data_IF_994391797684
#
_entry.id   IF_994391797684
#
_cell.length_a   1.000
_cell.length_b   1.000
_cell.length_c   1.000
_cell.angle_alpha   90.00
_cell.angle_beta   90.00
_cell.angle_gamma   90.00
#
_symmetry.space_group_name_H-M   'P 1'
#
loop_
_entity.id
_entity.type
_entity.pdbx_description
1 polymer ?
#
# COMPACT_ATOMS: atom_id res chain seq x y z
N UNK A 1 -22.58 -43.72 -33.34
CA UNK A 1 -22.18 -42.07 -33.38
C UNK A 1 -22.52 -41.55 -32.14
N UNK A 2 -21.97 -42.00 -31.26
CA UNK A 2 -21.95 -41.17 -29.80
C UNK A 2 -20.77 -40.82 -29.33
N UNK A 3 -19.54 -41.21 -29.75
CA UNK A 3 -18.06 -41.11 -29.02
C UNK A 3 -17.30 -39.83 -29.58
N UNK A 4 -17.45 -39.71 -30.69
CA UNK A 4 -17.29 -38.08 -31.35
C UNK A 4 -17.96 -37.31 -30.25
N UNK A 5 -19.03 -36.85 -30.12
CA UNK A 5 -19.55 -35.77 -29.32
C UNK A 5 -18.99 -35.84 -27.85
N UNK A 6 -18.63 -37.53 -27.58
CA UNK A 6 -17.86 -36.98 -25.60
C UNK A 6 -17.18 -36.59 -25.55
N UNK A 7 -15.95 -37.12 -26.92
CA UNK A 7 -14.84 -36.59 -26.88
C UNK A 7 -14.52 -35.08 -27.52
N UNK A 8 -15.09 -34.57 -28.01
CA UNK A 8 -15.36 -32.86 -28.37
C UNK A 8 -15.69 -32.36 -27.41
N UNK A 9 -16.82 -33.06 -26.44
CA UNK A 9 -17.62 -31.97 -25.31
C UNK A 9 -16.36 -32.11 -24.14
N UNK A 10 -15.55 -32.97 -24.12
CA UNK A 10 -14.36 -33.24 -23.08
C UNK A 10 -13.45 -32.26 -23.25
N UNK A 11 -13.12 -32.32 -24.92
CA UNK A 11 -11.71 -31.44 -25.00
C UNK A 11 -12.14 -29.58 -25.06
N UNK A 12 -13.74 -29.44 -25.03
CA UNK A 12 -13.89 -28.27 -25.28
C UNK A 12 -14.22 -27.97 -23.63
N UNK A 13 -14.83 -28.90 -22.34
CA UNK A 13 -14.95 -28.08 -21.32
C UNK A 13 -13.13 -28.04 -20.61
N UNK A 14 -12.53 -29.29 -21.05
CA UNK A 14 -10.95 -29.17 -20.52
C UNK A 14 -10.44 -27.80 -21.11
N UNK A 15 -10.71 -27.17 -22.30
CA UNK A 15 -10.09 -26.58 -22.94
C UNK A 15 -10.69 -24.84 -22.35
N UNK A 16 -12.02 -24.56 -22.20
CA UNK A 16 -12.89 -23.93 -21.66
C UNK A 16 -12.09 -23.42 -19.89
N UNK A 17 -11.81 -24.83 -19.39
CA UNK A 17 -11.41 -24.29 -18.01
C UNK A 17 -9.76 -24.02 -18.12
N UNK A 18 -8.94 -24.63 -19.00
CA UNK A 18 -7.41 -23.92 -19.48
C UNK A 18 -7.61 -22.51 -19.70
N UNK A 19 -8.20 -22.21 -20.60
CA UNK A 19 -8.70 -20.83 -20.83
C UNK A 19 -9.23 -19.90 -19.69
N UNK A 20 -9.79 -20.40 -18.56
CA UNK A 20 -10.69 -19.73 -17.44
C UNK A 20 -9.55 -19.86 -16.43
N UNK A 21 -8.50 -20.18 -16.11
CA UNK A 21 -7.21 -20.53 -15.47
C UNK A 21 -6.25 -19.50 -16.07
N UNK A 22 -6.36 -19.17 -17.05
CA UNK A 22 -5.43 -18.31 -17.70
C UNK A 22 -5.80 -17.42 -18.02
N UNK A 23 -6.36 -17.06 -17.82
CA UNK A 23 -7.68 -15.54 -17.23
C UNK A 23 -7.41 -15.34 -16.41
N UNK A 24 -7.83 -15.99 -15.23
CA UNK A 24 -7.62 -15.39 -13.38
C UNK A 24 -5.85 -15.72 -13.23
N UNK A 25 -4.97 -16.50 -13.67
CA UNK A 25 -3.91 -16.02 -13.43
C UNK A 25 -3.46 -15.00 -14.27
N UNK A 26 -3.28 -14.71 -15.35
CA UNK A 26 -3.27 -13.00 -15.82
C UNK A 26 -3.96 -12.36 -15.09
N UNK A 27 -5.39 -12.00 -15.18
CA UNK A 27 -5.63 -11.67 -14.12
C UNK A 27 -5.30 -10.85 -12.19
N UNK A 28 -4.68 -12.24 -11.92
CA UNK A 28 -4.19 -12.16 -10.16
C UNK A 28 -2.48 -10.99 -10.65
N UNK A 29 -2.12 -11.90 -11.76
CA UNK A 29 -0.94 -11.40 -11.79
C UNK A 29 -0.87 -9.60 -12.65
N UNK A 30 -1.34 -8.96 -13.09
CA UNK A 30 -1.75 -7.46 -13.33
C UNK A 30 -2.49 -7.16 -11.91
N UNK A 31 -3.03 -7.58 -11.29
CA UNK A 31 -3.34 -6.82 -9.78
C UNK A 31 -2.35 -6.46 -8.83
N UNK A 32 -1.62 -7.49 -9.07
CA UNK A 32 -0.25 -7.63 -8.53
C UNK A 32 0.63 -6.51 -8.48
N UNK A 33 1.02 -6.53 -10.05
CA UNK A 33 1.82 -5.19 -10.42
C UNK A 33 1.21 -4.53 -10.36
N UNK A 34 -0.01 -3.99 -10.60
CA UNK A 34 -0.55 -2.91 -9.81
C UNK A 34 -0.61 -2.48 -8.48
N UNK A 35 -0.79 -3.49 -7.51
CA UNK A 35 -0.35 -2.76 -5.96
C UNK A 35 0.59 -2.55 -5.89
N UNK A 36 1.74 -3.23 -6.46
CA UNK A 36 3.41 -3.39 -6.34
C UNK A 36 3.45 -1.83 -6.58
N UNK A 37 2.97 -1.24 -7.91
CA UNK A 37 3.30 0.15 -8.83
C UNK A 37 2.67 1.32 -7.62
N UNK A 38 1.46 0.86 -7.54
CA UNK A 38 0.43 2.02 -6.43
C UNK A 38 1.13 1.76 -4.86
N UNK A 39 2.08 0.92 -4.52
CA UNK A 39 2.50 1.03 -2.96
C UNK A 39 3.98 2.05 -3.25
N UNK A 40 4.59 1.59 -4.58
CA UNK A 40 6.03 2.15 -4.43
C UNK A 40 5.75 3.67 -4.55
N UNK A 41 4.88 4.09 -5.90
CA UNK A 41 4.40 5.16 -5.50
C UNK A 41 4.30 6.41 -4.37
N UNK A 42 2.95 5.34 -3.49
CA UNK A 42 2.97 6.07 -2.12
C UNK A 42 4.07 5.93 -1.32
N UNK A 43 4.85 5.43 -1.28
CA UNK A 43 6.22 5.38 -0.59
C UNK A 43 7.14 6.36 -1.13
N UNK A 44 7.24 6.81 -2.21
CA UNK A 44 8.10 7.70 -2.88
C UNK A 44 7.41 8.99 -2.51
N UNK A 45 6.25 9.20 -2.09
CA UNK A 45 5.49 10.40 -2.29
C UNK A 45 5.78 10.68 -1.18
N UNK A 46 5.48 9.76 0.02
CA UNK A 46 5.16 9.87 1.29
C UNK A 46 7.20 9.93 1.81
N UNK A 47 7.92 9.77 1.22
CA UNK A 47 9.57 9.73 0.67
C UNK A 47 9.77 11.64 0.72
N UNK A 48 9.21 12.21 -0.08
CA UNK A 48 9.29 13.28 -0.85
C UNK A 48 8.46 14.06 0.13
N UNK A 49 6.83 14.04 0.82
CA UNK A 49 6.66 14.75 1.52
C UNK A 49 7.52 15.19 2.78
N UNK A 50 7.79 13.77 3.34
CA UNK A 50 8.41 14.46 4.66
C UNK A 50 10.08 14.89 4.16
N UNK A 51 10.91 14.79 3.44
CA UNK A 51 11.81 15.30 2.91
C UNK A 51 11.50 16.90 2.51
N UNK A 52 11.05 16.98 2.01
CA UNK A 52 10.49 18.47 1.52
C UNK A 52 10.25 20.14 2.90
N UNK A 53 9.77 18.55 4.20
CA UNK A 53 9.25 20.24 5.41
C UNK A 53 10.79 20.18 5.60
N UNK A 54 10.36 21.86 5.82
CA UNK A 54 11.78 22.65 6.84
C UNK A 54 12.16 22.30 7.67
N UNK A 55 13.38 21.87 8.41
CA UNK A 55 13.97 21.56 9.24
C UNK A 55 13.43 22.21 10.31
N UNK A 56 13.49 23.67 10.21
CA UNK A 56 12.58 24.79 11.53
C UNK A 56 11.50 24.54 11.24
N UNK A 57 10.33 23.46 10.55
CA UNK A 57 9.34 23.69 11.13
C UNK A 57 9.05 22.10 11.05
N UNK A 58 9.33 21.26 11.38
CA UNK A 58 9.39 19.88 11.93
C UNK A 58 8.45 19.48 13.02
N UNK A 59 7.62 20.23 13.87
CA UNK A 59 7.03 20.31 14.97
C UNK A 59 5.64 20.40 14.78
N UNK A 60 5.31 21.04 13.56
CA UNK A 60 3.83 21.48 13.66
C UNK A 60 3.49 21.41 11.91
N UNK A 61 4.29 20.45 11.42
CA UNK A 61 3.76 20.14 9.83
C UNK A 61 3.04 19.23 9.75
N UNK A 62 1.85 18.99 8.71
CA UNK A 62 1.15 18.12 8.16
C UNK A 62 0.58 18.27 6.86
N UNK A 63 0.45 17.35 5.67
CA UNK A 63 0.38 17.23 4.74
C UNK A 63 -1.01 16.32 4.46
N UNK A 64 -1.48 16.54 3.45
CA UNK A 64 -2.66 15.42 3.18
C UNK A 64 -1.78 14.18 1.87
N UNK A 65 -1.86 13.14 2.41
CA UNK A 65 -1.54 12.01 1.36
C UNK A 65 -2.69 10.74 1.69
N UNK A 66 -2.52 10.55 -0.12
CA UNK A 66 -3.25 9.61 -0.35
C UNK A 66 -3.51 7.83 -0.09
N UNK A 67 -3.42 7.49 0.72
CA UNK A 67 -3.47 5.65 0.51
C UNK A 67 -4.06 4.85 -0.49
N UNK A 68 -2.94 4.68 -1.75
CA UNK A 68 -3.90 3.44 -2.71
C UNK A 68 -4.11 2.21 -2.48
N UNK A 69 -4.18 1.47 -2.05
CA UNK A 69 -4.10 0.15 -0.99
C UNK A 69 -4.03 0.05 0.22
N UNK A 70 -5.02 -1.11 0.68
CA UNK A 70 -4.82 -1.45 2.07
C UNK A 70 -3.19 -1.35 2.58
N UNK A 71 -2.94 -0.54 3.66
CA UNK A 71 -1.47 -0.61 4.33
C UNK A 71 -1.47 -1.73 5.19
N UNK A 72 -1.20 -2.42 5.45
CA UNK A 72 -1.44 -3.61 7.26
C UNK A 72 -0.36 -3.00 7.72
N UNK A 73 0.91 -2.76 7.83
CA UNK A 73 1.44 -1.93 8.38
C UNK A 73 2.33 -0.64 8.18
N UNK A 74 2.75 0.09 8.55
CA UNK A 74 3.79 0.93 8.58
C UNK A 74 4.65 0.72 9.74
N UNK A 75 5.87 0.53 9.35
CA UNK A 75 6.80 0.17 10.69
C UNK A 75 8.09 0.89 10.66
N UNK A 76 8.39 2.11 11.98
CA UNK A 76 9.80 2.27 11.62
C UNK A 76 10.71 1.82 12.03
N UNK A 77 11.63 1.37 11.37
CA UNK A 77 13.12 0.61 11.72
C UNK A 77 14.40 1.62 11.30
N UNK A 78 14.76 2.27 12.46
CA UNK A 78 15.78 3.08 12.94
C UNK A 78 15.31 4.38 11.62
N UNK A 79 16.32 4.55 11.13
CA UNK A 79 15.46 5.88 9.93
C UNK A 79 14.71 5.42 8.97
N UNK A 80 14.21 3.78 8.65
CA UNK A 80 13.54 3.66 7.20
C UNK A 80 12.11 3.22 8.06
N UNK A 81 11.41 3.18 6.90
CA UNK A 81 9.83 3.13 6.84
C UNK A 81 9.37 1.99 6.09
N UNK A 82 8.76 1.04 6.77
CA UNK A 82 8.49 0.17 6.16
C UNK A 82 7.11 0.17 5.78
N UNK A 83 6.81 -0.30 4.27
CA UNK A 83 5.31 -0.14 4.23
C UNK A 83 5.04 -1.50 3.45
N UNK A 84 4.13 -2.23 4.65
CA UNK A 84 3.60 -3.39 4.10
C UNK A 84 1.84 -3.32 3.59
N UNK A 85 2.16 -3.58 2.17
CA UNK A 85 0.21 -2.98 1.51
C UNK A 85 -0.09 -4.89 1.08
N UNK A 86 -1.44 -5.18 1.62
CA UNK A 86 -2.18 -6.17 1.18
C UNK A 86 -3.63 -5.78 0.52
N UNK A 87 -3.23 -6.67 -0.29
CA UNK A 87 -5.04 -6.66 -1.76
C UNK A 87 -5.30 -7.99 -1.74
N UNK A 88 -6.69 -8.30 -2.36
CA UNK A 88 -7.38 -9.31 -2.57
C UNK A 88 -7.32 -10.24 -1.14
N UNK A 89 -7.98 -9.96 -0.18
CA UNK A 89 -8.02 -11.21 1.09
C UNK A 89 -6.72 -11.56 1.59
N UNK A 90 -5.64 -10.72 1.17
CA UNK A 90 -3.98 -11.17 1.79
C UNK A 90 -3.61 -12.08 0.77
N UNK A 91 -4.56 -12.33 -0.61
CA UNK A 91 -3.44 -13.12 -1.69
C UNK A 91 -2.35 -12.66 -2.49
N UNK A 92 -2.44 -11.22 -2.26
CA UNK A 92 -1.34 -10.27 -2.76
C UNK A 92 -0.90 -9.40 -1.26
N UNK A 93 0.81 -9.05 -1.17
CA UNK A 93 1.18 -8.33 -0.08
C UNK A 93 2.81 -8.23 -1.00
N UNK A 94 3.39 -7.57 -0.41
CA UNK A 94 4.35 -6.87 -0.31
C UNK A 94 4.87 -5.97 0.89
N UNK A 95 6.33 -5.32 0.96
CA UNK A 95 7.06 -4.26 1.51
C UNK A 95 7.57 -3.63 0.34
N UNK A 96 7.26 -2.13 0.76
CA UNK A 96 8.35 -1.40 0.15
C UNK A 96 8.97 -0.51 1.55
N UNK A 97 10.33 0.14 1.41
CA UNK A 97 10.88 0.29 2.14
C UNK A 97 12.06 1.92 1.70
N UNK A 98 11.12 2.82 2.56
CA UNK A 98 12.14 4.14 2.22
C UNK A 98 12.79 4.21 3.49
N UNK A 99 13.97 4.81 2.60
CA UNK A 99 15.06 5.43 3.90
C UNK A 99 15.76 6.64 3.89
N UNK A 100 15.50 7.36 5.05
CA UNK A 100 15.38 8.79 5.40
C UNK A 100 16.57 8.91 6.14
N UNK A 101 17.58 7.86 6.27
CA UNK A 101 19.55 8.09 6.87
C UNK A 101 20.26 9.31 6.92
N UNK A 102 19.71 9.95 5.54
CA UNK A 102 20.71 11.11 5.13
C UNK A 102 19.52 12.29 5.85
N UNK A 103 18.50 12.07 6.31
CA UNK A 103 17.73 13.46 7.33
C UNK A 103 18.15 13.43 8.44
N UNK A 104 18.97 14.47 9.14
CA UNK A 104 19.62 15.09 10.64
C UNK A 104 17.85 15.11 11.38
N UNK A 105 18.05 15.18 12.67
CA UNK A 105 17.78 15.55 13.72
C UNK A 105 16.85 14.35 14.20
N UNK A 106 16.66 13.30 14.12
CA UNK A 106 15.95 12.38 14.66
C UNK A 106 17.01 10.64 13.94
N UNK A 107 16.87 10.34 15.16
CA UNK A 107 17.61 8.53 15.36
C UNK A 107 16.58 7.55 14.71
N UNK A 108 15.67 8.15 15.85
CA UNK A 108 14.64 6.68 15.25
C UNK A 108 12.50 7.09 14.57
N UNK A 109 12.28 6.30 14.24
CA UNK A 109 10.50 6.43 13.59
C UNK A 109 9.88 5.73 14.22
N UNK A 110 8.64 6.37 14.65
CA UNK A 110 7.04 6.09 14.95
C UNK A 110 5.86 6.13 14.44
N UNK A 111 5.14 5.10 13.97
CA UNK A 111 3.94 5.30 13.81
C UNK A 111 2.57 4.20 14.05
N UNK A 112 1.57 4.24 14.01
CA UNK A 112 0.54 3.50 13.77
C UNK A 112 0.41 2.34 13.08
N UNK A 113 -0.49 1.65 13.03
CA UNK A 113 -1.15 0.33 12.43
C UNK A 113 -1.81 0.20 11.58
N UNK A 114 -2.18 -0.14 10.46
CA UNK A 114 -3.61 -0.43 9.34
C UNK A 114 -4.27 0.81 8.81
N UNK A 115 -4.12 1.14 7.53
CA UNK A 115 -4.87 2.13 6.86
C UNK A 115 -5.44 1.61 5.95
N UNK A 116 -6.68 2.03 5.71
CA UNK A 116 -7.81 1.55 4.55
C UNK A 116 -7.32 2.35 3.27
N UNK A 117 -7.62 1.74 2.38
CA UNK A 117 -7.59 3.12 0.95
C UNK A 117 -8.39 4.67 1.26
N UNK A 118 -8.36 5.55 1.00
CA UNK A 118 -8.61 6.53 1.22
C UNK A 118 -7.42 7.91 1.43
N UNK A 119 -7.95 9.35 1.81
CA UNK A 119 -7.14 10.35 1.91
C UNK A 119 -7.19 10.55 3.63
N UNK A 120 -5.88 10.75 3.94
CA UNK A 120 -5.60 10.89 4.85
C UNK A 120 -4.78 12.23 5.33
N UNK A 121 -4.38 12.95 6.66
CA UNK A 121 -4.15 14.44 6.88
C UNK A 121 -2.72 13.29 8.00
N UNK A 122 -2.18 13.44 7.18
CA UNK A 122 0.07 13.21 8.00
C UNK A 122 0.58 14.13 8.58
N UNK A 123 0.11 14.22 9.96
CA UNK A 123 1.32 14.98 11.05
C UNK A 123 2.80 14.17 11.36
N UNK A 124 3.51 15.53 10.98
CA UNK A 124 5.07 15.23 10.93
C UNK A 124 5.29 15.93 12.54
N UNK A 125 6.10 15.05 13.14
CA UNK A 125 6.54 15.66 14.80
C UNK A 125 8.28 14.82 15.07
N UNK A 126 9.10 15.78 15.10
CA UNK A 126 9.93 15.32 15.55
C UNK A 126 9.92 15.64 17.63
N UNK A 127 10.18 14.71 18.13
CA UNK A 127 10.42 14.88 19.63
C UNK A 127 11.43 13.84 20.31
N UNK A 128 12.56 14.82 21.09
CA UNK A 128 13.02 13.64 21.61
C UNK A 128 14.19 12.64 20.74
N UNK A 129 14.27 12.92 19.55
CA UNK A 129 15.44 12.15 18.64
C UNK A 129 14.30 11.22 17.70
N UNK A 130 12.67 11.37 17.91
CA UNK A 130 12.11 10.40 17.38
C UNK A 130 11.08 11.43 16.01
N UNK A 131 10.92 10.88 15.01
CA UNK A 131 10.06 11.11 14.22
C UNK A 131 9.13 10.16 14.26
N UNK A 132 7.64 10.63 14.55
CA UNK A 132 6.55 11.01 14.54
C UNK A 132 5.65 10.99 13.16
N UNK A 133 4.77 10.03 12.92
CA UNK A 133 4.10 10.21 11.95
C UNK A 133 3.20 9.33 12.16
N UNK A 134 1.82 10.46 12.61
CA UNK A 134 0.90 10.29 13.24
C UNK A 134 -0.36 10.28 11.74
N UNK A 135 -1.26 9.30 11.33
CA UNK A 135 -1.77 9.68 10.50
C UNK A 135 -3.66 9.55 10.59
N UNK A 136 -4.24 10.50 10.23
CA UNK A 136 -5.46 11.26 10.66
C UNK A 136 -6.40 11.11 9.39
N UNK A 137 -7.52 10.48 9.46
CA UNK A 137 -8.71 9.90 8.39
C UNK A 137 -9.84 10.75 8.92
N UNK A 138 -10.43 11.61 8.16
CA UNK A 138 -11.77 12.39 8.04
C UNK A 138 -12.44 11.30 7.51
N UNK A 139 -13.21 10.27 8.18
CA UNK A 139 -13.75 9.50 8.05
C UNK A 139 -15.55 10.52 8.22
N UNK A 140 -16.06 11.45 7.47
CA UNK A 140 -17.16 12.41 7.29
C UNK A 140 -18.42 11.42 8.02
N UNK A 141 -18.69 12.11 9.09
CA UNK A 141 -19.95 11.95 10.07
C UNK A 141 -20.63 10.69 9.21
N UNK A 142 -20.99 9.35 9.31
CA UNK A 142 -22.31 8.56 8.97
C UNK A 142 -23.18 9.68 9.48
N UNK A 143 -23.80 10.42 8.85
CA UNK A 143 -24.20 11.90 9.16
C UNK A 143 -24.88 13.01 8.48
N UNK A 144 -25.67 12.85 7.70
CA UNK A 144 -26.91 13.05 6.48
C UNK A 144 -27.52 12.40 5.25
N UNK A 145 -28.14 11.88 5.38
CA UNK A 145 -29.48 11.77 3.99
C UNK A 145 -29.11 12.52 3.37
#
# INVERSE_FOLDING_TARGET
MNKGNVLLNKLNKKNVSVILFILIAVFIFSLRANAINLSTEYTSDLESHIRNIPSDQLYNTSFVHEVPVSIFTIEGNGKSIDVKYVTLVNLISGTHSVDLNDLDGFDSIKTKNYYLPGSYTVYVTIEDSVLHLEYERYIGRLGKV
#
